data_IF_214507174852
#
_entry.id   IF_214507174852
#
_cell.length_a   1.000
_cell.length_b   1.000
_cell.length_c   1.000
_cell.angle_alpha   90.00
_cell.angle_beta   90.00
_cell.angle_gamma   90.00
#
_symmetry.space_group_name_H-M   'P 1'
#
loop_
_entity.id
_entity.type
_entity.pdbx_description
1 polymer ?
#
# COMPACT_ATOMS: atom_id res chain seq x y z
N UNK A 1 37.04 -7.39 -33.35
CA UNK A 1 37.50 -6.91 -31.89
C UNK A 1 36.42 -6.25 -30.82
N UNK A 2 36.31 -7.21 -30.25
CA UNK A 2 34.36 -7.57 -29.35
C UNK A 2 35.06 -6.90 -28.20
N UNK A 3 34.29 -5.83 -27.33
CA UNK A 3 34.20 -5.86 -26.17
C UNK A 3 33.06 -4.84 -25.85
N UNK A 4 31.97 -5.19 -25.88
CA UNK A 4 30.98 -4.51 -25.48
C UNK A 4 30.77 -4.55 -23.79
N UNK A 5 31.12 -4.01 -23.12
CA UNK A 5 31.06 -3.58 -21.42
C UNK A 5 29.78 -3.59 -20.97
N UNK A 6 29.17 -5.00 -20.97
CA UNK A 6 27.89 -4.97 -20.30
C UNK A 6 27.96 -4.32 -18.55
N UNK A 7 27.91 -3.50 -17.96
CA UNK A 7 28.26 -3.11 -16.86
C UNK A 7 26.86 -4.04 -16.31
N UNK A 8 27.30 -5.24 -14.85
CA UNK A 8 26.62 -5.74 -14.65
C UNK A 8 25.79 -5.05 -13.28
N UNK A 9 24.01 -5.33 -13.52
CA UNK A 9 23.49 -4.15 -12.54
C UNK A 9 23.54 -4.48 -11.55
N UNK A 10 24.37 -3.58 -10.53
CA UNK A 10 24.35 -3.63 -9.28
C UNK A 10 22.90 -4.61 -8.42
N UNK A 11 22.84 -4.95 -7.61
CA UNK A 11 21.89 -5.51 -6.67
C UNK A 11 20.94 -4.58 -6.29
N UNK A 12 20.00 -4.13 -6.76
CA UNK A 12 19.00 -2.64 -6.42
C UNK A 12 18.43 -3.19 -5.50
N UNK A 13 19.21 -3.43 -3.81
CA UNK A 13 18.71 -3.01 -2.53
C UNK A 13 17.55 -2.19 -2.70
N UNK A 14 16.17 -2.41 -3.05
CA UNK A 14 14.99 -1.67 -2.99
C UNK A 14 14.73 -1.32 -1.26
N UNK A 15 14.97 -0.72 -0.39
CA UNK A 15 14.40 -0.72 0.74
C UNK A 15 13.25 -0.78 0.18
N UNK A 16 12.63 -1.96 0.49
CA UNK A 16 11.23 -2.44 1.14
C UNK A 16 10.13 -1.31 1.68
N UNK A 17 10.43 -0.14 1.81
CA UNK A 17 10.10 1.01 2.72
C UNK A 17 8.98 2.19 1.85
N UNK A 18 8.13 0.96 1.47
CA UNK A 18 6.93 1.93 1.08
C UNK A 18 5.94 1.75 2.19
N UNK A 19 4.99 2.98 2.00
CA UNK A 19 3.85 2.35 3.39
C UNK A 19 3.18 1.54 2.82
N UNK A 20 3.43 0.60 3.50
CA UNK A 20 2.88 -0.80 3.37
C UNK A 20 2.11 -0.89 4.94
N UNK A 21 0.83 -1.16 5.12
CA UNK A 21 -0.11 -1.23 6.13
C UNK A 21 -1.08 -2.50 6.14
N UNK A 22 -1.85 -2.80 7.22
CA UNK A 22 -2.86 -3.79 6.82
C UNK A 22 -4.23 -3.21 7.64
N UNK A 23 -5.36 -3.71 6.78
CA UNK A 23 -6.71 -3.09 6.92
C UNK A 23 -7.27 -3.66 8.45
N UNK A 24 -7.42 -2.66 9.21
CA UNK A 24 -7.94 -3.24 10.89
C UNK A 24 -9.71 -2.79 10.49
N UNK A 25 -9.74 -2.04 9.88
CA UNK A 25 -11.51 -1.92 9.63
C UNK A 25 -12.32 -1.62 8.85
N UNK A 26 -13.31 -1.89 7.51
CA UNK A 26 -13.87 -1.79 6.61
C UNK A 26 -15.32 -1.45 6.88
N UNK A 27 -15.76 -0.16 6.15
CA UNK A 27 -16.96 -0.17 6.38
C UNK A 27 -17.55 0.00 4.71
N UNK A 28 -17.98 -0.63 4.22
CA UNK A 28 -18.17 -0.74 2.83
C UNK A 28 -19.83 0.34 2.37
N UNK A 29 -21.01 0.48 3.05
CA UNK A 29 -21.71 1.33 3.43
C UNK A 29 -21.21 2.60 2.94
N UNK A 30 -20.19 3.53 4.03
CA UNK A 30 -19.17 4.15 3.54
C UNK A 30 -18.31 4.68 3.04
N UNK A 31 -17.72 3.03 1.84
CA UNK A 31 -17.13 3.26 0.74
C UNK A 31 -15.56 3.71 1.73
N UNK A 32 -14.86 3.24 3.11
CA UNK A 32 -13.87 3.51 3.62
C UNK A 32 -13.73 2.76 4.05
N UNK A 33 -12.13 2.34 4.99
CA UNK A 33 -10.84 1.24 5.38
C UNK A 33 -10.39 2.58 6.40
N UNK A 34 -10.29 1.77 7.09
CA UNK A 34 -9.21 2.24 7.97
C UNK A 34 -7.87 1.36 8.19
N UNK A 35 -6.68 1.50 7.96
CA UNK A 35 -5.21 1.10 7.26
C UNK A 35 -4.50 1.08 8.67
N UNK A 36 -3.96 0.33 8.98
CA UNK A 36 -2.46 0.64 10.40
C UNK A 36 -1.46 0.05 9.88
N UNK A 37 -0.53 1.39 9.96
CA UNK A 37 0.99 1.56 9.12
C UNK A 37 1.96 2.11 10.67
N UNK A 38 1.66 1.12 11.71
CA UNK A 38 2.51 1.20 13.03
C UNK A 38 3.70 0.60 12.42
N UNK A 39 4.06 0.16 11.48
CA UNK A 39 5.03 -0.67 11.36
C UNK A 39 6.25 -0.16 9.82
N UNK A 40 5.11 0.91 9.21
CA UNK A 40 6.34 1.86 8.07
C UNK A 40 5.42 3.36 8.04
N UNK A 41 5.77 4.02 6.98
CA UNK A 41 5.84 5.46 7.32
C UNK A 41 4.66 5.25 6.62
N UNK A 42 3.14 6.26 7.47
CA UNK A 42 2.10 6.56 6.53
C UNK A 42 2.02 6.92 5.21
N UNK A 43 1.20 6.68 4.19
CA UNK A 43 1.05 7.35 2.95
C UNK A 43 1.12 8.85 2.97
N UNK A 44 0.86 9.70 1.68
CA UNK A 44 0.94 10.81 1.15
C UNK A 44 -0.59 10.63 1.64
N UNK A 45 -1.33 11.96 1.70
CA UNK A 45 -2.45 12.11 1.78
C UNK A 45 -3.13 12.09 0.05
N UNK A 46 -4.34 11.42 -0.48
CA UNK A 46 -4.41 11.49 -1.97
C UNK A 46 -4.04 10.30 -2.19
N UNK A 47 -2.44 9.62 -2.28
CA UNK A 47 -1.97 8.94 -2.96
C UNK A 47 -2.71 7.44 -2.86
N UNK A 48 -3.11 6.69 -4.10
CA UNK A 48 -3.63 5.44 -4.24
C UNK A 48 -2.64 4.26 -4.13
N UNK A 49 -3.38 3.53 -3.20
CA UNK A 49 -2.31 2.30 -2.56
C UNK A 49 -3.31 0.76 -3.23
N UNK A 50 -2.43 0.15 -3.58
CA UNK A 50 -3.09 -1.21 -3.83
C UNK A 50 -3.43 -2.33 -2.52
N UNK A 51 -4.64 -2.98 -2.70
CA UNK A 51 -4.98 -3.91 -1.85
C UNK A 51 -4.36 -5.46 -2.04
N UNK A 52 -4.03 -6.12 -1.11
CA UNK A 52 -3.40 -7.53 -1.55
C UNK A 52 -4.05 -8.50 -0.74
N UNK A 53 -4.75 -9.53 -0.99
CA UNK A 53 -5.04 -10.77 0.28
C UNK A 53 -4.59 -11.83 -0.35
N UNK A 54 -3.72 -12.33 -0.15
CA UNK A 54 -2.84 -13.44 -0.07
C UNK A 54 -1.79 -13.58 -1.41
N UNK A 55 -1.39 -12.20 -1.57
CA UNK A 55 -0.44 -11.69 -2.38
C UNK A 55 -1.30 -11.56 -3.83
N UNK A 56 -2.91 -11.94 -3.94
CA UNK A 56 -3.69 -11.65 -5.01
C UNK A 56 -4.43 -9.91 -5.04
N UNK A 57 -4.17 -9.14 -5.85
CA UNK A 57 -4.66 -7.85 -5.69
C UNK A 57 -6.19 -8.00 -5.72
N UNK A 58 -6.67 -7.31 -4.42
CA UNK A 58 -8.13 -7.48 -4.46
C UNK A 58 -8.76 -6.44 -4.77
N UNK A 59 -8.30 -4.91 -5.05
CA UNK A 59 -8.45 -3.45 -4.76
C UNK A 59 -7.86 -2.73 -4.68
N UNK A 60 -8.25 -1.67 -4.50
CA UNK A 60 -7.47 0.19 -4.25
C UNK A 60 -8.12 1.02 -3.27
N UNK A 61 -7.58 1.56 -2.42
CA UNK A 61 -7.59 2.64 -2.40
C UNK A 61 -7.20 4.05 -1.86
N UNK A 62 -7.86 4.94 -1.44
CA UNK A 62 -7.02 6.46 -1.87
C UNK A 62 -6.68 6.73 -0.18
N UNK A 63 -5.73 7.25 0.07
CA UNK A 63 -5.18 7.62 1.70
C UNK A 63 -6.01 8.94 1.61
N UNK A 64 -6.73 8.76 3.22
CA UNK A 64 -7.22 10.32 3.47
C UNK A 64 -6.36 11.06 3.97
N UNK A 65 -6.78 12.36 4.22
CA UNK A 65 -6.15 13.00 5.24
C UNK A 65 -6.28 12.80 6.97
N UNK A 66 -6.99 12.10 7.25
CA UNK A 66 -7.04 12.27 8.96
C UNK A 66 -6.41 10.68 9.03
N UNK A 67 -5.61 11.16 9.95
CA UNK A 67 -4.50 9.84 10.73
C UNK A 67 -4.89 10.26 12.20
N UNK A 68 -5.44 9.42 12.39
CA UNK A 68 -4.92 8.86 14.32
C UNK A 68 -3.88 8.11 14.84
N UNK A 69 -2.61 8.31 15.30
CA UNK A 69 -1.66 7.94 15.60
C UNK A 69 -0.78 7.17 14.87
N UNK A 70 -1.29 5.85 13.98
CA UNK A 70 -0.65 5.14 13.20
C UNK A 70 -1.82 4.51 12.04
N UNK A 71 -2.82 5.22 12.67
CA UNK A 71 -3.77 4.59 11.22
C UNK A 71 -4.26 5.75 10.54
N UNK A 72 -4.84 6.01 9.14
CA UNK A 72 -5.46 6.29 8.51
C UNK A 72 -6.69 5.78 7.82
N UNK A 73 -7.62 6.52 8.03
CA UNK A 73 -9.23 6.42 7.14
C UNK A 73 -8.51 6.14 5.36
N UNK A 74 -9.02 5.92 4.71
CA UNK A 74 -8.66 5.54 3.26
C UNK A 74 -10.18 5.25 3.07
N UNK A 75 -10.47 5.89 1.44
CA UNK A 75 -11.73 5.68 0.69
C UNK A 75 -11.40 4.59 -0.19
N UNK A 76 -12.06 3.99 -0.55
CA UNK A 76 -12.37 2.32 -1.21
C UNK A 76 -12.53 2.64 -3.13
N UNK A 77 -11.78 2.50 -3.59
CA UNK A 77 -11.47 3.20 -4.61
C UNK A 77 -12.51 2.01 -5.72
N UNK A 78 -11.89 0.76 -4.91
CA UNK A 78 -12.45 -0.58 -5.81
C UNK A 78 -12.44 -1.77 -4.69
N UNK A 79 -13.01 -2.55 -5.32
CA UNK A 79 -12.93 -3.79 -4.85
C UNK A 79 -13.63 -4.78 -3.29
N UNK A 80 -13.69 -5.84 -3.10
CA UNK A 80 -14.18 -6.04 -2.04
C UNK A 80 -13.10 -6.61 -0.88
N UNK A 81 -12.86 -5.77 -0.16
CA UNK A 81 -11.85 -5.53 1.04
C UNK A 81 -12.22 -6.37 2.21
N UNK A 82 -11.32 -6.00 2.88
CA UNK A 82 -11.31 -7.31 4.44
C UNK A 82 -10.37 -6.96 5.20
N UNK A 83 -10.49 -7.15 6.66
CA UNK A 83 -9.70 -6.45 7.43
C UNK A 83 -8.50 -7.81 7.45
N UNK A 84 -7.60 -7.64 7.54
CA UNK A 84 -6.37 -8.53 7.27
C UNK A 84 -5.83 -8.08 5.78
N UNK A 85 -6.57 -7.27 4.92
CA UNK A 85 -5.87 -7.20 3.63
C UNK A 85 -4.83 -6.15 3.69
N UNK A 86 -3.55 -6.49 3.28
CA UNK A 86 -2.40 -5.49 2.52
C UNK A 86 -2.67 -4.84 2.15
N UNK A 87 -2.15 -3.44 2.53
CA UNK A 87 -2.23 -2.13 1.83
C UNK A 87 -0.78 -2.00 1.20
N UNK A 88 0.25 -1.69 -0.07
CA UNK A 88 1.19 -1.33 -0.47
C UNK A 88 0.86 -0.05 -1.10
N UNK A 89 1.89 1.08 -1.47
CA UNK A 89 2.43 1.80 -2.61
C UNK A 89 2.40 0.92 -3.59
N UNK A 90 2.58 1.30 -4.96
CA UNK A 90 2.69 1.08 -5.92
C UNK A 90 4.23 0.21 -6.07
#
# INVERSE_FOLDING_TARGET
>A
MDTSTAVPAAPRIRALGGAQGNIVQVQPSLRFVVVDFTLNAPPSPGQILKVYREGKMVGQVKAGRIARDATIAADIVEGDLQPGDEVRPE
#
